data_IF_476168380923
#
_entry.id   IF_476168380923
#
_cell.length_a   1.000
_cell.length_b   1.000
_cell.length_c   1.000
_cell.angle_alpha   90.00
_cell.angle_beta   90.00
_cell.angle_gamma   90.00
#
_symmetry.space_group_name_H-M   'P 1'
#
loop_
_entity.id
_entity.type
_entity.pdbx_description
1 polymer ?
#
# COMPACT_ATOMS: atom_id res chain seq x y z
N UNK A 1 27.40 -5.47 -14.76
CA UNK A 1 26.85 -6.53 -13.82
C UNK A 1 26.47 -7.45 -14.25
N UNK A 2 26.51 -8.87 -13.58
CA UNK A 2 25.76 -10.18 -14.71
C UNK A 2 24.26 -10.17 -15.00
N UNK A 3 23.95 -10.83 -15.53
CA UNK A 3 22.10 -11.21 -16.21
C UNK A 3 21.64 -11.72 -14.60
N UNK A 4 20.81 -11.01 -14.07
CA UNK A 4 20.17 -11.52 -12.40
C UNK A 4 20.54 -10.52 -11.36
N UNK A 5 21.60 -10.12 -11.51
CA UNK A 5 22.08 -9.28 -10.23
C UNK A 5 21.65 -7.95 -10.23
N UNK A 6 20.69 -7.44 -11.35
CA UNK A 6 19.74 -5.61 -11.15
C UNK A 6 18.54 -6.39 -10.95
N UNK A 7 18.28 -6.94 -10.15
CA UNK A 7 16.50 -6.94 -9.18
C UNK A 7 16.02 -7.05 -8.25
N UNK A 8 15.58 -6.31 -7.98
CA UNK A 8 14.69 -6.36 -6.45
C UNK A 8 14.27 -7.42 -5.61
N UNK A 9 14.53 -7.69 -4.73
CA UNK A 9 14.86 -8.56 -3.93
C UNK A 9 13.40 -8.93 -2.82
N UNK A 10 13.22 -10.24 -3.02
CA UNK A 10 12.42 -9.64 -1.14
C UNK A 10 13.02 -9.70 -0.40
N UNK A 11 14.52 -9.90 0.06
CA UNK A 11 15.28 -8.95 0.81
C UNK A 11 15.61 -7.56 0.88
N UNK A 12 15.48 -6.86 -0.20
CA UNK A 12 14.87 -5.51 -0.44
C UNK A 12 14.08 -4.73 0.06
N UNK A 13 12.66 -5.75 -0.38
CA UNK A 13 11.28 -5.27 0.65
C UNK A 13 11.82 -5.41 2.30
N UNK A 14 12.39 -6.41 2.83
CA UNK A 14 12.37 -6.53 4.18
C UNK A 14 13.36 -5.78 4.66
N UNK A 15 14.64 -5.64 4.49
CA UNK A 15 15.83 -4.56 4.89
C UNK A 15 15.32 -2.86 4.60
N UNK A 16 14.75 -2.86 2.95
CA UNK A 16 14.18 -1.76 3.01
C UNK A 16 13.02 -0.77 3.29
N UNK A 17 12.65 -1.45 3.54
CA UNK A 17 11.08 -1.16 3.80
C UNK A 17 10.66 -1.56 4.86
N UNK A 18 11.02 -2.48 5.40
CA UNK A 18 10.72 -3.46 7.04
C UNK A 18 8.89 -3.96 7.05
N UNK A 19 8.91 -4.38 5.89
CA UNK A 19 7.39 -5.36 5.14
C UNK A 19 7.65 -6.84 4.78
N UNK A 20 7.10 -7.06 5.84
CA UNK A 20 7.14 -8.93 6.36
C UNK A 20 7.15 -9.51 4.90
N UNK A 21 8.00 -10.41 4.93
CA UNK A 21 8.02 -11.41 3.22
C UNK A 21 7.55 -12.49 3.67
N UNK A 22 7.29 -13.14 5.06
CA UNK A 22 7.20 -14.20 4.69
C UNK A 22 5.42 -14.02 5.62
N UNK A 23 4.37 -15.28 5.81
CA UNK A 23 3.29 -15.02 6.50
C UNK A 23 2.03 -15.34 5.34
N UNK A 24 0.23 -14.78 5.35
CA UNK A 24 -0.33 -15.23 4.26
C UNK A 24 -0.03 -14.47 3.23
N UNK A 25 -0.53 -14.74 2.21
CA UNK A 25 -0.46 -14.43 0.86
C UNK A 25 -1.68 -13.24 0.74
N UNK A 26 -1.01 -11.71 0.30
CA UNK A 26 -2.06 -10.88 0.03
C UNK A 26 -2.98 -11.67 -1.57
N UNK A 27 -4.22 -11.63 -1.36
CA UNK A 27 -5.18 -11.74 -2.44
C UNK A 27 -6.32 -10.48 -2.42
N UNK A 28 -7.24 -10.88 -3.24
CA UNK A 28 -7.82 -10.17 -3.40
C UNK A 28 -7.91 -9.67 -5.60
N UNK A 29 -7.87 -10.04 -6.36
CA UNK A 29 -8.36 -9.23 -7.64
C UNK A 29 -9.31 -8.36 -7.48
N UNK A 30 -9.65 -7.30 -8.22
CA UNK A 30 -10.74 -6.51 -8.15
C UNK A 30 -12.04 -6.80 -8.24
N UNK A 31 -12.59 -7.93 -8.19
CA UNK A 31 -13.59 -8.14 -8.80
C UNK A 31 -14.04 -9.06 -7.85
N UNK A 32 -13.02 -9.93 -7.04
CA UNK A 32 -12.90 -11.00 -6.13
C UNK A 32 -12.90 -10.75 -4.27
N UNK A 33 -12.14 -9.82 -4.19
CA UNK A 33 -12.31 -9.47 -2.85
C UNK A 33 -13.16 -9.95 -2.11
N UNK A 34 -14.55 -9.01 -2.35
CA UNK A 34 -16.02 -9.72 -1.76
C UNK A 34 -16.12 -10.73 -1.06
N UNK A 35 -15.46 -11.89 -1.47
CA UNK A 35 -15.02 -13.26 -1.23
C UNK A 35 -14.29 -13.66 0.09
N UNK A 36 -13.43 -12.26 0.40
CA UNK A 36 -12.57 -12.49 1.45
C UNK A 36 -13.29 -11.49 3.07
N UNK A 37 -14.48 -11.19 2.22
CA UNK A 37 -15.46 -10.32 3.35
C UNK A 37 -16.25 -11.13 4.20
N UNK A 38 -16.46 -10.86 5.49
CA UNK A 38 -16.79 -11.75 6.47
C UNK A 38 -18.72 -11.54 6.35
N UNK A 39 -19.02 -12.65 6.59
CA UNK A 39 -20.78 -12.87 6.33
C UNK A 39 -21.66 -12.16 4.72
N UNK A 40 -20.88 -11.71 3.85
CA UNK A 40 -21.64 -11.85 2.58
C UNK A 40 -21.45 -10.26 2.59
N UNK A 41 -21.74 -9.61 3.44
CA UNK A 41 -22.38 -8.07 3.29
C UNK A 41 -21.91 -7.68 2.56
N UNK A 42 -22.63 -6.21 1.63
CA UNK A 42 -22.63 -5.38 0.77
C UNK A 42 -21.16 -4.25 1.18
N UNK A 43 -20.20 -4.47 0.42
CA UNK A 43 -18.82 -3.85 0.57
C UNK A 43 -18.92 -2.42 1.49
N UNK A 44 -19.99 -1.72 1.01
CA UNK A 44 -20.55 -0.47 1.22
C UNK A 44 -20.84 -0.74 3.19
N UNK A 45 -21.60 -1.78 3.23
CA UNK A 45 -22.30 -1.66 4.04
C UNK A 45 -20.48 -1.54 5.54
N UNK A 46 -19.93 -2.53 4.75
CA UNK A 46 -19.13 -2.88 5.95
C UNK A 46 -17.79 -1.80 5.84
N UNK A 47 -17.85 -0.76 4.71
CA UNK A 47 -17.40 0.28 4.75
C UNK A 47 -17.71 1.44 6.29
N UNK A 48 -18.91 1.64 6.13
CA UNK A 48 -19.73 2.00 7.50
C UNK A 48 -19.29 1.52 8.38
N UNK A 49 -19.87 0.21 8.52
CA UNK A 49 -18.73 -0.35 10.23
C UNK A 49 -17.80 -0.14 10.68
N UNK A 50 -16.68 -0.47 9.79
CA UNK A 50 -14.86 0.32 10.17
C UNK A 50 -14.49 1.54 10.10
N UNK A 51 -15.46 2.27 9.44
CA UNK A 51 -15.52 3.80 9.49
C UNK A 51 -16.49 4.65 10.21
N UNK A 52 -17.37 4.34 10.29
CA UNK A 52 -18.65 4.82 11.10
C UNK A 52 -19.08 5.56 10.64
N UNK A 53 -18.86 6.34 8.82
CA UNK A 53 -19.47 6.63 8.24
C UNK A 53 -19.07 6.74 6.49
N UNK A 54 -19.86 6.97 5.61
CA UNK A 54 -19.78 6.55 4.23
C UNK A 54 -19.02 8.21 3.99
N UNK A 55 -18.33 7.79 2.54
CA UNK A 55 -18.10 9.23 1.78
C UNK A 55 -19.51 9.54 1.08
N UNK A 56 -19.21 11.06 1.06
CA UNK A 56 -19.89 11.53 -0.17
C UNK A 56 -20.04 10.82 -1.21
N UNK A 57 -21.26 11.00 -2.06
CA UNK A 57 -21.34 10.33 -3.06
C UNK A 57 -20.47 10.64 -4.50
N UNK A 58 -20.37 11.78 -4.71
CA UNK A 58 -19.58 12.40 -5.82
C UNK A 58 -17.94 12.17 -5.17
N UNK A 59 -17.58 11.62 -4.18
CA UNK A 59 -16.40 11.04 -4.07
C UNK A 59 -16.21 9.63 -4.04
N UNK A 60 -17.58 8.90 -4.51
CA UNK A 60 -17.45 7.45 -4.91
C UNK A 60 -17.50 6.81 -6.93
N UNK A 61 -16.74 6.23 -6.83
CA UNK A 61 -16.73 5.11 -7.98
C UNK A 61 -16.56 3.70 -7.72
N UNK A 62 -17.59 3.37 -8.00
CA UNK A 62 -17.62 1.21 -8.04
C UNK A 62 -17.09 1.29 -6.51
N UNK A 63 -15.73 0.66 -6.63
CA UNK A 63 -15.15 0.03 -5.57
C UNK A 63 -14.08 0.87 -5.11
N UNK A 64 -14.15 2.12 -5.39
CA UNK A 64 -13.27 3.29 -4.78
C UNK A 64 -13.79 4.22 -4.49
N UNK A 65 -12.70 5.42 -3.36
CA UNK A 65 -13.44 6.78 -2.99
C UNK A 65 -12.20 7.25 -3.40
N UNK A 66 -12.57 8.94 -3.83
CA UNK A 66 -11.40 9.52 -3.66
C UNK A 66 -10.14 9.91 -2.51
N UNK A 67 -9.07 9.83 -3.04
CA UNK A 67 -7.97 10.21 -1.85
C UNK A 67 -7.83 11.28 -1.15
N UNK A 68 -8.35 12.23 -2.21
CA UNK A 68 -8.90 13.54 -1.22
C UNK A 68 -9.54 13.53 -0.13
N UNK A 69 -10.61 13.09 -0.23
CA UNK A 69 -11.99 12.85 0.59
C UNK A 69 -10.89 11.82 2.07
N UNK A 70 -10.40 11.21 1.67
CA UNK A 70 -9.50 9.92 2.84
C UNK A 70 -8.73 10.45 3.61
N UNK A 71 -7.48 11.72 2.85
CA UNK A 71 -6.65 12.41 2.93
C UNK A 71 -7.23 13.35 4.34
N UNK A 72 -8.42 14.32 3.60
CA UNK A 72 -8.95 15.12 4.60
C UNK A 72 -9.48 14.81 5.79
N UNK A 73 -10.62 13.53 5.59
CA UNK A 73 -11.38 12.63 6.97
C UNK A 73 -10.08 12.32 8.01
N UNK A 74 -8.91 11.67 7.60
CA UNK A 74 -8.14 11.08 8.46
C UNK A 74 -6.53 11.74 8.50
N UNK A 75 -6.42 13.21 8.15
CA UNK A 75 -5.63 13.66 8.36
C UNK A 75 -5.36 14.28 9.35
N UNK A 76 -6.13 14.76 10.60
CA UNK A 76 -6.20 15.16 11.80
C UNK A 76 -6.67 14.34 13.00
N UNK A 77 -6.09 13.62 13.96
CA UNK A 77 -6.67 12.96 15.06
C UNK A 77 -6.93 13.56 15.93
N UNK A 78 -8.62 13.54 17.28
CA UNK A 78 -8.55 14.44 17.72
C UNK A 78 -7.57 13.95 19.19
N UNK A 79 -7.15 15.09 19.69
CA UNK A 79 -6.23 14.69 20.86
C UNK A 79 -6.40 13.83 21.92
N UNK A 80 -7.30 13.69 22.13
CA UNK A 80 -8.36 13.17 23.02
C UNK A 80 -9.34 11.42 22.43
N UNK A 81 -8.86 10.91 21.15
CA UNK A 81 -9.18 9.74 20.81
C UNK A 81 -9.29 8.79 21.36
N UNK A 82 -10.41 8.10 21.67
CA UNK A 82 -10.69 7.01 22.37
C UNK A 82 -10.07 5.54 21.51
N UNK A 83 -9.64 4.67 21.83
CA UNK A 83 -9.38 3.38 21.10
C UNK A 83 -9.88 2.73 20.35
N UNK A 84 -11.07 2.94 20.30
CA UNK A 84 -12.11 3.26 18.77
C UNK A 84 -11.71 3.65 17.64
N UNK A 85 -11.43 5.11 18.01
CA UNK A 85 -11.61 5.87 17.41
C UNK A 85 -10.20 6.45 16.25
N UNK A 86 -9.07 5.60 17.12
CA UNK A 86 -7.57 5.47 16.81
C UNK A 86 -7.14 4.49 15.80
N UNK A 87 -7.87 3.17 16.14
CA UNK A 87 -8.66 2.24 15.06
C UNK A 87 -8.82 2.31 13.94
N UNK A 88 -10.19 3.78 14.11
CA UNK A 88 -10.82 3.98 12.82
C UNK A 88 -9.56 4.87 12.07
N UNK A 89 -8.85 5.58 12.56
CA UNK A 89 -7.85 6.71 12.01
C UNK A 89 -7.13 5.89 11.55
N UNK A 90 -6.00 4.42 11.96
CA UNK A 90 -5.16 3.20 11.89
C UNK A 90 -5.76 3.05 10.43
N UNK A 91 -7.15 2.64 10.48
CA UNK A 91 -7.54 1.59 9.18
C UNK A 91 -7.12 2.76 7.80
N UNK A 92 -7.86 4.07 8.08
CA UNK A 92 -7.76 4.97 7.14
C UNK A 92 -6.38 5.51 6.26
N UNK A 93 -5.27 5.63 7.38
CA UNK A 93 -3.87 5.80 7.37
C UNK A 93 -3.61 4.58 6.14
N UNK A 94 -3.64 3.24 6.68
CA UNK A 94 -3.26 2.45 6.19
C UNK A 94 -4.00 2.05 4.73
N UNK A 95 -5.24 2.17 4.65
CA UNK A 95 -5.85 2.60 2.98
C UNK A 95 -5.44 3.16 2.65
N UNK A 96 -4.83 4.46 2.82
CA UNK A 96 -3.87 5.53 2.16
C UNK A 96 -2.94 5.11 1.36
N UNK A 97 -1.94 4.06 2.45
CA UNK A 97 -0.40 3.45 2.10
C UNK A 97 -0.85 2.57 1.20
N UNK A 98 -1.61 1.81 1.60
CA UNK A 98 -2.01 0.38 0.28
C UNK A 98 -1.97 1.05 -0.95
N UNK A 99 -2.98 2.07 -1.12
CA UNK A 99 -3.17 2.26 -2.32
C UNK A 99 -2.22 3.33 -2.97
N UNK A 100 -1.95 3.84 -2.15
CA UNK A 100 -0.96 5.30 -2.56
C UNK A 100 0.51 4.82 -3.08
N UNK A 101 1.33 4.05 -2.07
CA UNK A 101 2.76 4.25 -1.48
C UNK A 101 2.82 2.89 -2.09
N UNK A 102 2.28 1.74 -2.17
CA UNK A 102 2.72 0.43 -2.13
C UNK A 102 1.77 -0.52 -3.97
N UNK A 103 0.36 0.32 -3.77
CA UNK A 103 0.21 -0.30 -4.83
C UNK A 103 -0.52 0.55 -6.02
N UNK A 104 -0.02 1.45 -5.85
CA UNK A 104 -0.51 3.02 -6.02
C UNK A 104 -0.63 2.44 -8.03
N UNK A 105 -1.62 3.34 -8.61
CA UNK A 105 -1.85 2.88 -10.06
C UNK A 105 -1.74 4.52 -10.34
N UNK A 106 -1.86 4.63 -12.01
CA UNK A 106 -1.29 5.73 -13.24
C UNK A 106 -2.37 7.35 -11.97
N UNK A 107 -3.58 6.92 -11.70
CA UNK A 107 -4.33 8.19 -10.82
C UNK A 107 -3.73 8.65 -10.22
N UNK A 108 -3.34 7.28 -9.33
CA UNK A 108 -2.51 8.31 -7.39
C UNK A 108 -3.81 9.41 -6.78
N UNK A 109 -5.13 9.18 -7.56
CA UNK A 109 -6.62 9.60 -6.89
C UNK A 109 -7.84 8.91 -6.39
N UNK A 110 -7.49 7.55 -6.26
CA UNK A 110 -8.18 6.68 -5.59
C UNK A 110 -7.88 6.10 -4.62
N UNK A 111 -8.89 5.59 -3.39
CA UNK A 111 -8.16 4.44 -2.57
C UNK A 111 -9.56 2.89 -2.77
N UNK A 112 -8.71 2.15 -2.82
CA UNK A 112 -9.50 0.83 -3.64
C UNK A 112 -10.13 0.35 -2.05
N UNK A 113 -11.70 -0.50 -1.85
CA UNK A 113 -11.69 -1.04 -0.97
C UNK A 113 -11.61 -2.50 -0.76
N UNK A 114 -10.54 -2.97 -2.01
CA UNK A 114 -10.18 -3.77 -2.05
C UNK A 114 -9.26 -4.32 -0.57
N UNK A 115 -8.65 -3.34 0.41
CA UNK A 115 -7.98 -3.67 1.32
C UNK A 115 -8.96 -3.68 2.61
N UNK A 116 -10.32 -3.19 2.76
CA UNK A 116 -11.24 -3.70 3.28
C UNK A 116 -11.13 -4.90 4.44
N UNK A 117 -10.86 -5.86 3.61
CA UNK A 117 -10.63 -7.27 4.48
C UNK A 117 -9.28 -7.58 5.27
N UNK A 118 -8.44 -6.81 5.16
CA UNK A 118 -6.80 -6.57 5.94
C UNK A 118 -7.31 -5.34 6.74
N UNK A 119 -7.90 -4.36 6.54
CA UNK A 119 -7.73 -3.64 7.67
C UNK A 119 -8.73 -3.80 8.75
N UNK A 120 -9.53 -4.51 8.37
CA UNK A 120 -11.00 -5.02 9.52
C UNK A 120 -10.54 -5.52 10.29
N UNK A 121 -9.55 -6.28 10.60
CA UNK A 121 -8.55 -6.94 11.48
C UNK A 121 -7.06 -6.15 11.86
N UNK A 122 -6.99 -5.02 12.21
CA UNK A 122 -5.20 -4.52 12.39
C UNK A 122 -4.93 -5.84 13.23
N UNK A 123 -4.76 -6.92 13.77
CA UNK A 123 -3.72 -7.54 14.65
C UNK A 123 -3.69 -8.59 13.87
N UNK A 124 -4.11 -8.76 13.04
CA UNK A 124 -3.69 -10.17 11.85
C UNK A 124 -3.02 -9.30 10.29
N UNK A 125 -3.27 -8.20 10.50
CA UNK A 125 -2.68 -7.10 9.20
C UNK A 125 -1.06 -7.60 9.18
N UNK A 126 -0.46 -8.06 10.09
CA UNK A 126 0.95 -8.43 10.30
C UNK A 126 1.34 -9.40 9.68
N UNK A 127 0.71 -10.46 9.89
CA UNK A 127 0.63 -11.73 9.37
C UNK A 127 0.92 -11.85 8.07
N UNK A 128 0.38 -11.19 6.93
CA UNK A 128 0.19 -11.22 5.80
C UNK A 128 1.36 -10.77 5.21
N UNK A 129 2.07 -11.58 3.85
CA UNK A 129 3.46 -11.11 2.90
C UNK A 129 3.19 -9.67 2.31
N UNK A 130 3.07 -9.06 2.76
CA UNK A 130 2.67 -7.34 2.08
C UNK A 130 4.57 -7.35 1.22
N UNK A 131 5.54 -7.68 1.26
CA UNK A 131 6.93 -7.41 0.72
C UNK A 131 6.60 -8.13 -0.22
N UNK A 132 6.40 -9.36 -0.58
CA UNK A 132 5.76 -10.45 -1.54
C UNK A 132 4.98 -10.03 -2.35
N UNK A 133 4.10 -9.06 -1.93
CA UNK A 133 2.96 -8.70 -2.80
C UNK A 133 3.44 -7.68 -3.08
N UNK A 134 4.03 -6.23 -2.96
CA UNK A 134 4.46 -5.31 -3.03
C UNK A 134 5.39 -5.44 -4.25
N UNK A 135 6.58 -6.37 -4.33
CA UNK A 135 7.06 -6.62 -5.05
C UNK A 135 6.83 -7.60 -6.23
N UNK A 136 5.75 -8.17 -6.43
CA UNK A 136 5.04 -8.67 -7.53
C UNK A 136 3.84 -7.61 -8.08
N UNK A 137 3.81 -6.88 -7.57
CA UNK A 137 3.07 -5.48 -8.25
C UNK A 137 4.14 -4.81 -8.85
N UNK A 138 5.33 -4.44 -7.68
CA UNK A 138 6.27 -3.31 -8.62
C UNK A 138 7.24 -4.32 -10.29
N UNK A 139 7.09 -5.95 -10.11
CA UNK A 139 7.07 -6.54 -11.52
C UNK A 139 6.16 -6.70 -12.60
N UNK A 140 5.19 -6.62 -12.31
CA UNK A 140 4.17 -6.23 -12.78
C UNK A 140 4.23 -4.93 -13.61
N UNK A 141 4.19 -3.90 -12.54
CA UNK A 141 4.31 -2.28 -13.18
C UNK A 141 5.63 -2.35 -14.39
N UNK A 142 6.90 -2.82 -14.22
CA UNK A 142 7.90 -2.92 -14.83
C UNK A 142 7.17 -3.60 -15.90
N UNK A 143 6.97 -4.65 -15.92
CA UNK A 143 6.14 -5.68 -17.31
C UNK A 143 5.93 -4.51 -18.25
N UNK A 144 4.63 -4.70 -17.08
CA UNK A 144 3.86 -3.19 -18.26
C UNK A 144 4.63 -2.11 -18.98
N UNK A 145 5.70 -1.85 -18.17
CA UNK A 145 6.48 -0.10 -18.82
C UNK A 145 7.54 -0.51 -19.77
N UNK A 146 7.88 -1.95 -19.98
CA UNK A 146 8.42 -1.99 -21.03
C UNK A 146 7.38 -2.37 -22.21
N UNK A 147 6.29 -2.28 -22.32
CA UNK A 147 5.44 -2.35 -23.51
C UNK A 147 5.62 -0.74 -23.92
N UNK A 148 6.34 -0.35 -25.33
CA UNK A 148 5.89 0.65 -25.93
C UNK A 148 4.97 2.13 -25.65
N UNK A 149 3.91 1.37 -25.97
CA UNK A 149 2.77 2.39 -25.81
C UNK A 149 2.22 2.37 -24.43
N UNK A 150 3.35 2.34 -23.46
CA UNK A 150 2.89 2.80 -21.70
C UNK A 150 4.04 3.97 -21.27
N UNK A 151 2.82 5.13 -21.30
CA UNK A 151 4.32 6.45 -21.21
C UNK A 151 4.83 6.56 -19.84
N UNK A 152 4.26 5.96 -18.61
CA UNK A 152 4.00 6.23 -17.23
C UNK A 152 4.44 4.98 -16.60
N UNK A 153 5.47 5.06 -15.47
CA UNK A 153 5.26 4.01 -14.25
C UNK A 153 4.55 3.94 -13.19
N UNK A 154 3.52 3.07 -13.12
CA UNK A 154 3.34 3.54 -12.01
C UNK A 154 3.50 2.11 -10.77
N UNK A 155 3.08 2.11 -9.46
CA UNK A 155 3.57 1.40 -8.17
C UNK A 155 4.73 1.88 -7.98
N UNK A 156 5.29 0.85 -6.87
CA UNK A 156 6.29 1.57 -5.30
C UNK A 156 7.11 2.04 -6.21
N UNK A 157 7.36 2.89 -6.98
CA UNK A 157 8.46 4.07 -7.61
C UNK A 157 9.39 4.46 -6.58
N UNK A 158 8.95 4.55 -4.99
CA UNK A 158 9.66 5.16 -4.22
C UNK A 158 10.94 4.03 -3.82
N UNK A 159 10.35 2.77 -3.76
CA UNK A 159 11.09 1.60 -3.58
C UNK A 159 12.36 1.38 -4.78
N UNK A 160 11.71 1.44 -5.78
CA UNK A 160 12.63 1.52 -7.00
C UNK A 160 13.88 2.49 -6.96
N UNK A 161 13.36 3.52 -6.70
CA UNK A 161 14.26 4.81 -6.63
C UNK A 161 14.98 4.54 -5.18
N UNK A 162 14.57 3.93 -4.05
CA UNK A 162 15.51 3.68 -2.99
C UNK A 162 16.38 2.58 -3.38
N UNK A 163 16.07 1.31 -3.86
CA UNK A 163 16.83 0.33 -4.24
C UNK A 163 17.71 0.53 -4.94
N UNK A 164 18.14 1.88 -6.66
CA UNK A 164 18.26 2.27 -7.19
C UNK A 164 19.59 3.05 -6.69
N UNK A 165 19.24 4.11 -5.75
CA UNK A 165 20.05 4.72 -4.78
C UNK A 165 21.18 4.14 -4.17
N UNK A 166 20.71 2.50 -3.27
CA UNK A 166 21.51 1.99 -2.69
C UNK A 166 22.23 0.97 -3.38
N UNK A 167 21.60 0.41 -4.64
CA UNK A 167 22.97 -0.44 -5.57
C UNK A 167 23.56 0.35 -6.43
N UNK A 168 23.43 1.86 -6.89
CA UNK A 168 24.26 2.66 -7.77
C UNK A 168 25.20 3.74 -6.75
N UNK A 169 25.76 3.75 -6.49
CA UNK A 169 26.55 5.01 -5.61
C UNK A 169 26.67 6.23 -6.81
N UNK A 170 26.79 6.18 -7.83
CA UNK A 170 26.53 7.62 -8.81
C UNK A 170 25.03 7.61 -8.58
N UNK A 171 24.33 7.15 -8.35
CA UNK A 171 23.15 7.53 -8.49
C UNK A 171 22.61 8.48 -7.52
N UNK A 172 23.31 8.19 -6.24
CA UNK A 172 22.74 8.33 -4.93
C UNK A 172 22.60 10.10 -4.81
N UNK A 173 21.67 10.52 -3.87
CA UNK A 173 21.41 12.10 -3.91
C UNK A 173 22.48 12.34 -2.41
N UNK A 174 23.33 12.91 -2.34
CA UNK A 174 23.79 13.99 -1.19
C UNK A 174 23.27 13.84 -0.27
N UNK A 175 24.05 13.07 1.02
CA UNK A 175 23.58 12.62 2.22
C UNK A 175 22.53 11.60 2.20
N UNK A 176 22.06 10.66 1.13
CA UNK A 176 21.57 9.33 1.24
C UNK A 176 22.33 8.30 1.85
N UNK A 177 23.83 8.62 2.53
CA UNK A 177 24.40 7.96 3.67
C UNK A 177 23.98 8.01 5.07
N UNK A 178 23.40 8.70 5.01
CA UNK A 178 22.46 8.86 6.42
C UNK A 178 21.33 7.93 7.20
N UNK A 179 21.44 7.26 6.30
CA UNK A 179 19.85 6.54 6.78
C UNK A 179 20.42 5.40 8.01
N UNK A 180 20.40 5.60 9.08
CA UNK A 180 19.47 4.78 9.88
C UNK A 180 18.83 4.23 9.60
N UNK A 181 18.57 3.04 9.30
CA UNK A 181 17.02 1.88 9.34
C UNK A 181 16.65 1.92 10.75
N UNK A 182 15.86 2.82 11.23
CA UNK A 182 16.03 2.86 12.87
C UNK A 182 14.56 1.38 13.10
N UNK A 183 13.88 0.86 11.97
CA UNK A 183 13.52 -0.23 11.91
C UNK A 183 14.47 -1.65 11.96
N UNK A 184 15.25 -1.27 10.60
CA UNK A 184 16.12 -2.56 10.91
C UNK A 184 17.39 -2.82 11.92
N UNK A 185 18.07 -1.78 12.61
CA UNK A 185 19.09 -1.74 13.80
C UNK A 185 18.35 -2.09 15.31
N UNK A 186 17.17 -3.09 15.33
CA UNK A 186 16.81 -3.53 16.29
C UNK A 186 17.11 -5.23 16.55
#
# INVERSE_FOLDING_TARGET
MPFGECTVTLQDMAYQFGLPIDGFPVSGCLSDFEQLMEDGKPVWQWFEELFGELPPVDCIDEFTVSYGWFQNRFRVMPTDATEPTVQVYARGYIMMLLSMMLFGDKSGARVHLRWLPYVADLDELGKYSWGSATLCWLYRCLCRVANRNVKNLAGTLALLQSWIFWRFPTFRPRGFDVILWPLASR
#
